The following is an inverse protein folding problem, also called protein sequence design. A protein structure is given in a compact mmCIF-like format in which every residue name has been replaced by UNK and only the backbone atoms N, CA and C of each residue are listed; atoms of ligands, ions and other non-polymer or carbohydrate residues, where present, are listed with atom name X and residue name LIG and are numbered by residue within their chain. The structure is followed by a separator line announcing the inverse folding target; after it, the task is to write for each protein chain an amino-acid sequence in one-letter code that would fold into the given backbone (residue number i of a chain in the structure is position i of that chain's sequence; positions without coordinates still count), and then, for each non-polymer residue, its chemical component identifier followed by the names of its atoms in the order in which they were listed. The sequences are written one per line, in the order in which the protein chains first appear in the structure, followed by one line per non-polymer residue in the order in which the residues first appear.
data_IF_053739989673
#
_entry.id   IF_053739989673
#
_cell.length_a   1.000
_cell.length_b   1.000
_cell.length_c   1.000
_cell.angle_alpha   90.00
_cell.angle_beta   90.00
_cell.angle_gamma   90.00
#
_symmetry.space_group_name_H-M   'P 1'
#
loop_
_entity.id
_entity.type
_entity.pdbx_description
1 polymer ?
#
# COMPACT_ATOMS: atom_id res chain seq x y z
N UNK A 1 9.64 20.89 -12.76
CA UNK A 1 10.14 21.01 -11.28
C UNK A 1 10.21 22.34 -11.03
N UNK A 2 9.11 22.64 -9.83
CA UNK A 2 8.82 23.94 -9.10
C UNK A 2 10.02 24.31 -8.17
N UNK A 3 10.74 25.27 -7.82
CA UNK A 3 11.60 25.64 -6.69
C UNK A 3 11.58 24.99 -5.36
N UNK A 4 9.82 24.99 -5.01
CA UNK A 4 9.44 23.93 -3.83
C UNK A 4 9.45 22.67 -3.84
N UNK A 5 9.74 21.99 -4.78
CA UNK A 5 9.95 21.12 -5.21
C UNK A 5 11.13 20.52 -5.10
N UNK A 6 12.00 20.89 -5.55
CA UNK A 6 13.76 21.01 -5.39
C UNK A 6 14.17 21.39 -4.00
N UNK A 7 13.86 22.10 -3.07
CA UNK A 7 13.85 22.40 -1.90
C UNK A 7 12.94 21.03 -0.90
N UNK A 8 12.26 20.75 -1.45
CA UNK A 8 12.21 19.37 -0.67
C UNK A 8 12.54 18.27 -0.80
N UNK A 9 12.68 18.01 -2.28
CA UNK A 9 13.98 16.82 -2.30
C UNK A 9 15.37 17.39 -1.71
N UNK A 10 16.04 18.12 -1.46
CA UNK A 10 17.13 18.66 -0.95
C UNK A 10 17.05 18.45 0.51
N UNK A 11 15.70 19.09 1.17
CA UNK A 11 15.77 18.22 2.58
C UNK A 11 15.86 17.13 3.08
N UNK A 12 14.79 16.39 1.91
CA UNK A 12 14.64 14.53 2.28
C UNK A 12 16.24 14.22 2.17
N UNK A 13 16.92 14.61 1.05
CA UNK A 13 18.05 14.02 0.67
C UNK A 13 19.32 14.52 1.68
N UNK A 14 19.17 15.54 2.30
CA UNK A 14 20.17 16.11 3.61
C UNK A 14 19.84 15.40 4.58
N UNK A 15 18.45 14.76 4.99
CA UNK A 15 18.02 14.57 6.27
C UNK A 15 19.14 13.37 6.94
N UNK A 16 19.43 12.82 7.86
CA UNK A 16 19.77 12.30 8.80
C UNK A 16 19.35 10.86 8.69
N UNK A 17 18.17 10.81 9.01
CA UNK A 17 17.33 9.77 8.85
C UNK A 17 17.30 9.11 7.13
N UNK A 18 16.95 7.98 7.28
CA UNK A 18 16.64 6.97 5.90
C UNK A 18 15.37 7.47 5.79
N UNK A 19 15.14 7.42 4.23
CA UNK A 19 14.15 7.18 3.49
C UNK A 19 13.54 5.78 3.63
N UNK A 20 11.74 5.85 3.37
CA UNK A 20 11.31 4.60 3.29
C UNK A 20 11.79 3.76 1.83
N UNK A 21 11.94 2.51 2.42
CA UNK A 21 11.78 1.69 1.14
C UNK A 21 11.21 0.99 0.52
N UNK A 22 9.84 1.01 1.50
CA UNK A 22 8.18 0.42 1.16
C UNK A 22 7.51 1.29 1.42
N UNK A 23 6.66 1.76 0.30
CA UNK A 23 5.84 2.93 0.73
C UNK A 23 4.26 2.03 0.10
N UNK A 24 3.49 2.30 0.84
CA UNK A 24 2.19 2.26 0.60
C UNK A 24 0.89 3.08 0.44
N UNK A 25 -0.11 2.98 -0.76
CA UNK A 25 -0.96 4.05 -1.39
C UNK A 25 -2.30 3.47 -0.86
N UNK A 26 -2.80 3.94 -0.33
CA UNK A 26 -4.13 3.59 0.28
C UNK A 26 -5.34 4.49 -0.60
N UNK A 27 -5.86 3.42 -1.71
CA UNK A 27 -7.04 4.36 -2.30
C UNK A 27 -8.77 3.42 -2.28
N UNK A 28 -9.47 4.29 -2.48
CA UNK A 28 -10.80 3.60 -2.85
C UNK A 28 -10.88 3.30 -4.66
N UNK A 29 -12.08 2.56 -4.28
CA UNK A 29 -12.68 2.63 -5.66
C UNK A 29 -13.15 3.73 -6.82
N UNK A 30 -13.38 4.56 -5.78
CA UNK A 30 -13.99 6.08 -6.17
C UNK A 30 -12.54 6.69 -6.43
N UNK A 31 -11.38 6.80 -5.70
CA UNK A 31 -10.25 7.61 -6.19
C UNK A 31 -10.05 7.63 -7.65
N UNK A 32 -9.66 6.06 -7.93
CA UNK A 32 -9.41 5.41 -9.34
C UNK A 32 -10.94 5.71 -10.48
N UNK A 33 -11.88 6.33 -10.15
CA UNK A 33 -12.80 6.62 -11.19
C UNK A 33 -13.29 8.13 -11.41
N UNK A 34 -12.10 8.74 -10.92
CA UNK A 34 -12.06 10.18 -11.26
C UNK A 34 -11.48 10.49 -12.35
N UNK A 35 -11.33 11.42 -13.42
CA UNK A 35 -10.28 11.88 -14.89
C UNK A 35 -9.47 11.71 -13.83
N UNK A 36 -7.99 10.99 -15.02
CA UNK A 36 -6.93 11.60 -14.57
C UNK A 36 -6.22 10.64 -13.38
N UNK A 37 -7.37 9.83 -12.90
CA UNK A 37 -6.56 9.32 -11.58
C UNK A 37 -6.02 7.80 -11.57
N UNK A 38 -6.02 7.61 -12.88
CA UNK A 38 -4.44 6.29 -13.39
C UNK A 38 -3.05 7.11 -13.76
N UNK A 39 -3.34 8.24 -14.31
CA UNK A 39 -2.20 9.30 -14.56
C UNK A 39 -1.66 9.61 -12.99
N UNK A 40 -2.22 10.52 -12.27
CA UNK A 40 -2.21 10.39 -11.01
C UNK A 40 -1.01 9.01 -10.50
N UNK A 41 -1.79 7.92 -10.28
CA UNK A 41 -1.19 7.25 -9.91
C UNK A 41 -0.15 6.50 -10.67
N UNK A 42 0.05 6.67 -12.09
CA UNK A 42 1.52 6.54 -12.68
C UNK A 42 2.21 7.25 -12.16
N UNK A 43 2.21 9.04 -12.06
CA UNK A 43 2.77 9.71 -11.65
C UNK A 43 3.59 9.53 -9.90
N UNK A 44 3.13 9.09 -9.44
CA UNK A 44 3.09 8.07 -7.63
C UNK A 44 4.20 7.32 -8.23
N UNK A 45 4.24 6.34 -9.03
CA UNK A 45 4.59 5.33 -8.81
C UNK A 45 6.69 5.86 -9.44
N UNK A 46 6.38 7.02 -10.34
CA UNK A 46 7.32 7.63 -10.98
C UNK A 46 8.39 8.38 -9.75
N UNK A 47 7.33 9.11 -8.68
CA UNK A 47 8.15 9.80 -7.70
C UNK A 47 8.54 8.95 -6.47
N UNK A 48 7.77 8.07 -5.95
CA UNK A 48 7.76 7.14 -4.98
C UNK A 48 9.05 6.15 -5.31
N UNK A 49 9.60 5.79 -6.45
CA UNK A 49 10.75 5.17 -6.65
C UNK A 49 12.04 6.03 -6.73
N UNK A 50 12.26 7.57 -6.52
CA UNK A 50 12.95 8.07 -6.11
C UNK A 50 13.57 7.89 -4.49
N UNK A 51 12.56 7.46 -4.15
CA UNK A 51 12.80 7.32 -2.51
C UNK A 51 13.08 5.75 -2.18
N UNK A 52 12.15 4.91 -2.97
CA UNK A 52 11.65 3.49 -1.86
C UNK A 52 12.10 2.54 -3.18
N UNK A 53 12.61 1.27 -2.68
CA UNK A 53 12.46 0.17 -3.58
C UNK A 53 11.45 -0.48 -3.41
N UNK A 54 10.46 -0.87 -3.26
CA UNK A 54 8.68 -0.73 -3.58
C UNK A 54 7.89 -0.16 -3.20
N UNK A 55 6.64 -0.22 -3.87
CA UNK A 55 5.31 0.44 -3.65
C UNK A 55 4.21 -0.75 -3.54
N UNK A 56 3.52 -0.85 -2.46
CA UNK A 56 2.02 -1.07 -2.66
C UNK A 56 1.30 -0.14 -2.56
N UNK A 57 0.30 -0.96 -3.60
CA UNK A 57 -1.94 0.08 -3.78
C UNK A 57 -2.24 -1.02 -3.21
N UNK A 58 -3.23 -0.29 -1.97
CA UNK A 58 -4.35 -1.16 -1.24
C UNK A 58 -5.47 0.14 -2.32
N UNK A 59 -6.39 -0.90 -2.87
CA UNK A 59 -7.51 -0.19 -3.56
C UNK A 59 -8.99 -1.33 -3.26
N UNK A 60 -9.59 -0.40 -2.06
CA UNK A 60 -10.71 -0.90 -1.47
C UNK A 60 -11.77 -0.53 -1.94
N UNK A 61 -12.53 -2.11 -2.23
CA UNK A 61 -13.57 -2.01 -3.31
C UNK A 61 -15.14 -2.07 -2.20
N UNK A 62 -16.13 -1.61 -2.66
CA UNK A 62 -17.00 -1.80 -1.52
C UNK A 62 -18.06 -3.14 -2.29
N UNK A 63 -17.76 -3.49 -4.09
CA UNK A 63 -18.69 -4.12 -4.27
C UNK A 63 -17.74 -5.01 -5.49
N UNK A 64 -17.58 -6.21 -5.11
CA UNK A 64 -17.19 -7.32 -5.96
C UNK A 64 -16.66 -6.93 -7.62
N UNK A 65 -18.31 -6.49 -7.69
CA UNK A 65 -18.45 -6.24 -9.71
C UNK A 65 -17.65 -5.66 -10.09
N UNK A 66 -16.92 -4.45 -9.34
CA UNK A 66 -15.95 -3.52 -9.72
C UNK A 66 -14.51 -4.10 -9.92
N UNK A 67 -14.21 -5.11 -9.08
CA UNK A 67 -13.04 -5.63 -9.35
C UNK A 67 -12.76 -5.92 -10.80
N UNK A 68 -13.12 -6.75 -11.85
CA UNK A 68 -13.22 -7.41 -13.36
C UNK A 68 -12.39 -5.71 -13.69
N UNK A 69 -13.42 -4.86 -13.87
CA UNK A 69 -12.80 -3.04 -14.47
C UNK A 69 -11.65 -2.79 -13.65
N UNK A 70 -11.32 -2.83 -12.89
CA UNK A 70 -10.48 -2.01 -12.06
C UNK A 70 -8.88 -2.71 -12.38
N UNK A 71 -9.33 -3.95 -12.28
CA UNK A 71 -8.11 -5.26 -12.14
C UNK A 71 -7.71 -4.79 -14.06
N UNK A 72 -8.79 -5.03 -14.76
CA UNK A 72 -8.04 -4.84 -16.26
C UNK A 72 -7.01 -3.39 -16.19
N UNK A 73 -7.40 -2.24 -15.82
CA UNK A 73 -6.82 -1.05 -15.71
C UNK A 73 -5.58 -0.62 -15.66
N UNK A 74 -5.08 -2.03 -13.69
CA UNK A 74 -4.03 -1.45 -13.51
C UNK A 74 -3.17 -2.45 -13.98
N UNK A 75 -3.49 -3.75 -14.92
CA UNK A 75 -2.44 -4.47 -15.14
C UNK A 75 -1.96 -3.96 -16.26
N UNK A 76 -2.91 -2.97 -16.85
CA UNK A 76 -1.78 -2.34 -17.95
C UNK A 76 -1.37 -0.97 -17.64
N UNK A 77 -1.54 -0.35 -16.56
CA UNK A 77 -1.07 1.25 -16.12
C UNK A 77 0.44 0.77 -16.69
N UNK A 78 0.85 2.12 -17.19
CA UNK A 78 2.32 2.34 -16.97
C UNK A 78 2.89 2.75 -15.80
N UNK A 79 3.99 2.02 -16.10
CA UNK A 79 4.87 1.59 -14.01
C UNK A 79 5.97 2.16 -14.46
N UNK A 80 7.36 2.40 -13.96
CA UNK A 80 9.00 2.65 -13.83
C UNK A 80 9.51 0.94 -13.61
N UNK A 81 8.05 -0.04 -13.20
CA UNK A 81 8.69 -1.40 -12.40
C UNK A 81 8.07 -1.70 -12.92
N UNK A 82 7.92 -3.75 -12.96
CA UNK A 82 6.72 -4.23 -13.32
C UNK A 82 6.21 -4.41 -11.87
N UNK A 83 4.74 -4.70 -12.28
CA UNK A 83 3.19 -4.15 -11.44
C UNK A 83 2.68 -6.03 -11.29
N UNK A 84 2.33 -6.49 -10.05
CA UNK A 84 1.56 -7.41 -9.76
C UNK A 84 0.22 -7.19 -9.42
N UNK A 85 -0.61 -7.54 -10.01
CA UNK A 85 -2.45 -6.98 -9.65
C UNK A 85 -3.10 -8.06 -8.87
N UNK A 86 -3.28 -8.36 -7.55
CA UNK A 86 -4.00 -9.03 -7.08
C UNK A 86 -5.88 -8.96 -6.44
N UNK A 87 -6.81 -9.72 -6.89
CA UNK A 87 -8.07 -9.14 -6.27
C UNK A 87 -8.10 -10.04 -5.14
N UNK A 88 -9.52 -9.85 -4.76
CA UNK A 88 -10.06 -10.58 -3.41
C UNK A 88 -9.97 -12.05 -3.38
N UNK A 89 -10.02 -12.91 -3.96
CA UNK A 89 -10.17 -14.19 -4.37
C UNK A 89 -8.54 -14.67 -4.59
N UNK A 90 -7.63 -13.89 -4.89
CA UNK A 90 -6.26 -14.47 -4.98
C UNK A 90 -5.88 -14.96 -4.21
N UNK A 91 -4.60 -16.05 -4.11
CA UNK A 91 -3.76 -17.22 -2.99
C UNK A 91 -2.66 -16.70 -3.48
N UNK A 92 -2.34 -16.51 -4.16
CA UNK A 92 -0.95 -16.34 -4.50
C UNK A 92 -0.11 -15.08 -4.60
N UNK A 93 1.24 -14.62 -3.70
CA UNK A 93 1.30 -13.99 -3.34
C UNK A 93 2.23 -13.08 -4.27
N UNK A 94 2.12 -11.72 -4.49
CA UNK A 94 2.99 -10.75 -5.48
C UNK A 94 4.15 -10.22 -5.12
N UNK A 95 5.10 -11.23 -6.52
CA UNK A 95 6.12 -11.12 -6.16
C UNK A 95 6.54 -9.67 -7.57
N UNK A 96 6.43 -8.38 -6.82
CA UNK A 96 7.01 -7.65 -7.73
C UNK A 96 7.37 -5.96 -7.33
N UNK A 97 7.86 -5.73 -7.97
CA UNK A 97 8.56 -4.11 -6.75
C UNK A 97 7.30 -3.34 -6.40
N UNK A 98 6.60 -3.26 -7.58
CA UNK A 98 4.89 -2.43 -7.73
C UNK A 98 3.98 -3.91 -7.20
N UNK A 99 3.26 -3.52 -6.15
CA UNK A 99 2.32 -4.77 -5.55
C UNK A 99 0.58 -3.86 -5.79
N UNK A 100 -0.28 -4.40 -6.38
CA UNK A 100 -1.84 -3.92 -6.49
C UNK A 100 -2.84 -4.98 -5.89
N UNK A 101 -3.32 -4.36 -4.99
CA UNK A 101 -4.12 -5.37 -4.06
C UNK A 101 -5.41 -4.56 -4.27
N UNK A 102 -6.87 -5.08 -4.63
CA UNK A 102 -7.84 -4.79 -5.13
C UNK A 102 -8.81 -5.69 -4.13
N UNK A 103 -8.97 -5.06 -2.84
CA UNK A 103 -9.33 -5.81 -1.61
C UNK A 103 -11.10 -5.79 -1.18
N UNK A 104 -11.71 -6.08 -0.14
CA UNK A 104 -12.93 -6.10 0.43
C UNK A 104 -12.30 -5.70 1.90
N UNK A 105 -11.12 -4.92 2.28
CA UNK A 105 -10.94 -4.44 3.41
C UNK A 105 -9.84 -5.13 4.43
N UNK A 106 -9.22 -5.25 5.26
CA UNK A 106 -7.84 -5.77 5.83
C UNK A 106 -8.25 -6.63 6.48
N UNK A 107 -9.97 -6.63 7.44
CA UNK A 107 -10.61 -7.64 7.93
C UNK A 107 -11.02 -8.82 7.37
N UNK A 108 -11.41 -8.62 6.01
CA UNK A 108 -11.58 -9.55 5.05
C UNK A 108 -10.26 -10.41 4.69
N UNK A 109 -9.45 -9.80 4.47
CA UNK A 109 -8.10 -10.08 4.03
C UNK A 109 -7.58 -11.75 5.12
N UNK A 110 -8.05 -10.53 6.52
CA UNK A 110 -7.31 -11.71 7.63
C UNK A 110 -8.34 -12.78 8.01
N UNK A 111 -9.31 -12.33 8.08
CA UNK A 111 -10.59 -13.62 7.73
C UNK A 111 -10.15 -14.76 6.81
N UNK A 112 -9.77 -14.35 5.68
CA UNK A 112 -9.49 -15.44 4.86
C UNK A 112 -8.23 -16.01 5.23
N UNK A 113 -7.43 -15.20 5.50
CA UNK A 113 -6.12 -16.11 6.15
C UNK A 113 -6.42 -17.40 7.17
N UNK A 114 -6.90 -16.79 7.85
CA UNK A 114 -7.38 -17.46 9.83
C UNK A 114 -8.41 -18.94 8.92
N UNK A 115 -9.57 -18.41 7.73
CA UNK A 115 -9.86 -19.53 7.44
C UNK A 115 -8.85 -20.75 6.69
N UNK A 116 -8.04 -20.16 6.11
CA UNK A 116 -6.76 -21.28 5.22
C UNK A 116 -6.47 -21.85 6.24
N UNK A 117 -5.61 -21.10 7.29
CA UNK A 117 -4.96 -21.57 8.54
C UNK A 117 -5.74 -22.91 8.72
N UNK A 118 -6.90 -22.61 9.52
CA UNK A 118 -8.12 -23.92 10.06
C UNK A 118 -7.95 -24.39 8.85
N UNK A 119 -8.39 -24.62 7.84
CA UNK A 119 -8.57 -25.71 7.20
C UNK A 119 -7.10 -26.57 6.85
N UNK A 120 -6.38 -25.75 6.84
CA UNK A 120 -4.90 -26.75 7.06
C UNK A 120 -5.02 -27.79 8.31
N UNK A 121 -5.19 -26.77 9.33
CA UNK A 121 -5.24 -27.72 10.87
C UNK A 121 -6.51 -28.48 10.79
N UNK A 122 -7.49 -28.55 10.28
CA UNK A 122 -8.44 -29.57 9.82
C UNK A 122 -7.97 -30.65 8.93
N UNK A 123 -7.35 -30.39 7.86
CA UNK A 123 -7.07 -31.76 6.99
C UNK A 123 -5.76 -32.25 7.09
N UNK A 124 -4.84 -31.86 8.87
CA UNK A 124 -3.88 -32.02 9.23
C UNK A 124 -2.41 -31.88 8.22
N UNK A 125 -2.61 -30.73 8.06
CA UNK A 125 -1.66 -30.21 7.43
C UNK A 125 -0.47 -28.94 8.43
N UNK A 126 -0.77 -28.75 9.51
CA UNK A 126 -0.57 -27.95 10.69
C UNK A 126 -1.19 -28.13 11.89
N UNK A 127 -0.42 -28.25 13.08
CA UNK A 127 -1.03 -28.23 14.07
C UNK A 127 -1.44 -26.84 15.09
N UNK A 128 -2.67 -26.58 15.53
CA UNK A 128 -3.09 -25.47 16.17
C UNK A 128 -1.90 -24.73 16.49
N UNK A 129 -0.89 -25.37 17.63
CA UNK A 129 0.04 -24.60 18.39
C UNK A 129 1.21 -24.49 17.43
N UNK A 130 1.32 -24.54 16.28
CA UNK A 130 2.08 -24.17 15.01
C UNK A 130 1.92 -22.50 14.47
N UNK A 131 0.42 -22.18 14.84
CA UNK A 131 0.12 -20.90 14.06
C UNK A 131 0.51 -19.90 14.62
N UNK A 132 1.75 -18.90 14.45
CA UNK A 132 2.09 -17.81 14.60
C UNK A 132 2.33 -16.84 13.60
N UNK A 133 2.66 -15.51 14.23
CA UNK A 133 2.84 -14.46 13.52
C UNK A 133 3.07 -14.82 11.53
N UNK A 134 4.11 -15.39 12.00
CA UNK A 134 4.88 -16.18 10.36
C UNK A 134 3.79 -16.77 9.72
N UNK A 135 3.05 -17.70 10.03
CA UNK A 135 1.99 -18.61 9.19
C UNK A 135 1.34 -17.34 8.67
N UNK A 136 0.77 -16.28 9.89
CA UNK A 136 -0.26 -15.53 9.47
C UNK A 136 -0.10 -14.74 8.19
N UNK A 137 1.23 -14.22 8.50
CA UNK A 137 1.62 -13.63 7.34
C UNK A 137 2.08 -14.30 5.60
N UNK A 138 2.37 -15.41 5.77
CA UNK A 138 1.92 -16.10 4.93
C UNK A 138 0.98 -16.16 3.90
N UNK A 139 -0.32 -16.15 4.52
CA UNK A 139 -1.27 -16.24 4.33
C UNK A 139 -2.05 -15.03 3.74
N UNK A 140 -1.65 -13.84 3.75
CA UNK A 140 -1.99 -12.56 3.52
C UNK A 140 -1.54 -12.05 1.96
N UNK A 141 -2.63 -11.76 1.17
CA UNK A 141 -1.99 -11.37 -0.33
C UNK A 141 -0.79 -10.57 -0.16
N UNK A 142 -0.43 -9.11 0.76
CA UNK A 142 1.07 -8.64 0.44
C UNK A 142 1.13 -8.79 1.91
N UNK A 143 2.32 -9.53 2.06
CA UNK A 143 2.69 -10.28 3.43
C UNK A 143 3.88 -8.54 3.82
N UNK A 144 4.19 -7.93 3.11
CA UNK A 144 5.27 -6.65 3.64
C UNK A 144 4.42 -5.75 4.10
N UNK A 145 4.89 -5.50 5.50
CA UNK A 145 5.07 -4.06 6.23
C UNK A 145 5.67 -3.22 5.47
N UNK A 146 4.82 -1.79 5.09
CA UNK A 146 5.20 -1.05 4.26
C UNK A 146 5.94 0.38 5.84
N UNK A 147 7.06 0.71 5.46
CA UNK A 147 7.52 2.30 6.06
C UNK A 147 6.92 3.28 6.41
N UNK A 148 5.75 3.42 5.56
CA UNK A 148 5.14 4.51 5.07
C UNK A 148 4.02 4.49 4.49
N UNK A 149 2.70 4.71 4.72
CA UNK A 149 1.24 4.57 4.54
C UNK A 149 0.61 5.85 3.98
N UNK A 150 0.69 6.30 2.92
CA UNK A 150 -0.08 7.54 2.62
C UNK A 150 -1.54 7.36 2.19
N UNK A 151 -2.58 7.77 2.57
CA UNK A 151 -3.60 8.27 2.67
C UNK A 151 -4.29 9.51 2.22
N UNK A 152 -4.81 9.50 1.07
CA UNK A 152 -5.63 10.75 -0.03
C UNK A 152 -6.78 10.53 0.84
N UNK A 153 -7.63 11.41 1.41
CA UNK A 153 -9.14 11.88 1.11
C UNK A 153 -9.32 10.96 2.28
N UNK A 154 -10.39 11.97 3.44
CA UNK A 154 -10.86 11.58 4.77
C UNK A 154 -9.58 10.96 6.03
N UNK A 155 -10.08 11.59 6.91
CA UNK A 155 -9.57 11.95 8.40
C UNK A 155 -9.25 10.98 9.39
N UNK A 156 -10.37 9.21 8.46
CA UNK A 156 -9.87 8.49 9.24
C UNK A 156 -9.25 7.07 9.00
N UNK A 157 -8.61 6.11 9.17
CA UNK A 157 -8.32 4.67 8.71
C UNK A 157 -9.63 4.28 8.55
N UNK A 158 -9.15 3.75 6.88
CA UNK A 158 -10.07 2.85 6.35
C UNK A 158 -9.70 1.28 6.86
N UNK A 159 -11.04 0.72 6.54
CA UNK A 159 -10.22 -1.10 6.64
C UNK A 159 -9.78 -1.65 5.47
N UNK A 160 -8.15 -1.42 5.60
CA UNK A 160 -6.87 -1.64 4.91
C UNK A 160 -5.74 -1.93 5.41
N UNK A 161 -5.10 -2.92 5.01
CA UNK A 161 -3.28 -3.28 6.13
C UNK A 161 -3.55 -3.85 7.28
N UNK A 162 -4.35 -3.90 8.09
CA UNK A 162 -4.29 -3.97 9.42
C UNK A 162 -3.57 -4.78 9.84
N UNK A 163 -3.09 -6.10 9.19
CA UNK A 163 -1.82 -6.77 10.19
C UNK A 163 -0.35 -6.03 10.03
N UNK A 164 -0.50 -5.66 8.33
CA UNK A 164 0.81 -4.98 7.48
C UNK A 164 1.55 -3.50 8.58
N UNK A 165 0.27 -3.04 8.66
CA UNK A 165 0.46 -1.65 8.98
C UNK A 165 0.82 -1.64 10.46
N UNK A 166 1.01 -2.20 11.38
CA UNK A 166 1.14 -2.26 13.11
C UNK A 166 2.13 -1.01 13.25
N UNK A 167 3.25 -1.14 12.80
CA UNK A 167 4.50 0.03 12.68
C UNK A 167 5.04 0.69 11.53
N UNK A 168 3.72 0.98 10.82
CA UNK A 168 4.03 1.72 9.82
C UNK A 168 3.73 3.03 10.00
N UNK A 169 4.55 4.43 9.51
CA UNK A 169 4.20 5.56 9.46
C UNK A 169 2.99 6.17 8.63
N UNK A 170 1.49 6.38 9.30
CA UNK A 170 0.46 6.95 8.49
C UNK A 170 0.92 8.13 8.30
N UNK A 171 0.49 8.45 7.35
CA UNK A 171 0.08 9.60 6.65
C UNK A 171 -1.02 10.16 6.04
N UNK A 172 -1.92 11.27 6.75
CA UNK A 172 -3.45 11.04 5.78
C UNK A 172 -2.85 12.82 5.53
N UNK A 173 -3.80 12.45 4.21
CA UNK A 173 -3.53 14.28 3.49
C UNK A 173 -5.29 14.27 2.51
N UNK A 174 -5.80 16.06 3.36
CA UNK A 174 -6.71 16.64 2.98
C UNK A 174 -6.73 16.66 1.52
N UNK A 175 -6.12 16.20 1.00
CA UNK A 175 -6.25 16.57 -0.84
C UNK A 175 -6.70 15.44 -1.38
N UNK A 176 -7.79 15.68 -2.23
CA UNK A 176 -8.22 14.94 -3.02
C UNK A 176 -7.13 13.43 -4.25
N UNK A 177 -7.54 13.16 -4.38
CA UNK A 177 -6.67 12.22 -5.37
C UNK A 177 -5.96 12.47 -6.66
N UNK A 178 -7.27 13.43 -7.17
CA UNK A 178 -6.83 13.71 -8.97
C UNK A 178 -6.27 14.97 -8.53
N UNK A 179 -6.11 15.74 -7.51
CA UNK A 179 -5.46 17.00 -7.17
C UNK A 179 -4.10 17.06 -6.73
N UNK A 180 -3.27 15.39 -6.74
CA UNK A 180 -2.23 15.14 -5.31
C UNK A 180 -1.26 15.50 -6.82
N UNK A 181 -0.56 16.23 -6.32
CA UNK A 181 0.64 16.68 -6.85
C UNK A 181 2.36 15.88 -6.19
N UNK A 182 3.05 16.12 -6.75
CA UNK A 182 4.76 15.79 -6.28
C UNK A 182 4.86 16.55 -5.34
N UNK A 183 4.51 17.57 -4.78
CA UNK A 183 4.97 18.51 -3.48
C UNK A 183 4.13 17.84 -2.60
N UNK A 184 3.26 17.09 -2.47
CA UNK A 184 1.94 16.93 -1.85
C UNK A 184 2.61 15.23 -1.10
N UNK A 185 2.92 14.67 -2.60
CA UNK A 185 4.23 13.04 -1.56
C UNK A 185 5.14 13.48 -1.18
N UNK A 186 5.97 14.39 -1.55
CA UNK A 186 7.28 15.10 -1.17
C UNK A 186 7.03 15.20 0.72
N UNK A 187 5.97 16.24 0.61
CA UNK A 187 5.24 16.14 2.10
C UNK A 187 5.45 14.89 3.37
N UNK A 188 4.87 13.85 2.44
CA UNK A 188 4.93 12.80 3.38
C UNK A 188 5.89 12.19 3.44
N UNK A 189 6.86 11.88 2.57
CA UNK A 189 8.20 11.33 3.03
C UNK A 189 9.03 12.51 3.42
N UNK A 190 9.14 13.18 3.64
CA UNK A 190 9.45 14.40 4.97
C UNK A 190 9.23 14.05 5.98
N UNK A 191 7.76 14.09 6.31
CA UNK A 191 7.33 13.95 7.47
C UNK A 191 7.76 12.26 8.10
N UNK A 192 7.72 11.38 7.52
CA UNK A 192 8.36 10.42 7.95
C UNK A 192 9.67 10.54 8.32
N UNK A 193 10.79 11.05 7.05
CA UNK A 193 12.39 11.08 7.38
C UNK A 193 12.12 11.74 8.73
N UNK A 194 11.48 13.05 9.71
CA UNK A 194 11.61 14.04 10.90
C UNK A 194 10.73 12.65 11.69
N UNK A 195 10.00 11.89 11.40
CA UNK A 195 9.58 11.25 12.80
C UNK A 195 10.46 10.14 13.33
N UNK A 196 11.33 10.77 14.48
CA UNK A 196 11.87 9.55 15.48
C UNK A 196 11.02 8.39 15.31
N UNK A 197 11.78 7.00 14.73
CA UNK A 197 11.19 6.09 14.46
C UNK A 197 11.94 5.41 16.04
N UNK A 198 10.79 5.79 17.43
CA UNK A 198 10.82 4.71 17.76
C UNK A 198 9.92 3.17 18.17
N UNK A 199 10.98 2.52 17.65
CA UNK A 199 9.96 0.92 17.36
C UNK A 199 10.06 0.43 19.12
N UNK A 200 9.09 0.95 19.31
CA UNK A 200 9.00 0.06 20.72
C UNK A 200 9.98 0.08 22.13
N UNK A 201 11.36 1.20 22.23
CA UNK A 201 11.83 1.82 23.14
C UNK A 201 11.71 2.49 23.72
#
# INVERSE_FOLDING_TARGET
MGVYEQYLSLRIRRHEGEPPDHIALVLTERDLLERGAYETLTDCFGWAFEYASQVTVYVSVLDTAAVPALRRELETIEAPQPVAVRGPDDRTRADAPIRIGIGLGGKHEFTSAVRTLATRVEDGELEPDEIDDEQVEEHLIFPSEPDLVVKTGAERLSDFMIWQSVYSELYFTDVNWRDLRKRDFLRAVREYCNRSRRFGR
#
